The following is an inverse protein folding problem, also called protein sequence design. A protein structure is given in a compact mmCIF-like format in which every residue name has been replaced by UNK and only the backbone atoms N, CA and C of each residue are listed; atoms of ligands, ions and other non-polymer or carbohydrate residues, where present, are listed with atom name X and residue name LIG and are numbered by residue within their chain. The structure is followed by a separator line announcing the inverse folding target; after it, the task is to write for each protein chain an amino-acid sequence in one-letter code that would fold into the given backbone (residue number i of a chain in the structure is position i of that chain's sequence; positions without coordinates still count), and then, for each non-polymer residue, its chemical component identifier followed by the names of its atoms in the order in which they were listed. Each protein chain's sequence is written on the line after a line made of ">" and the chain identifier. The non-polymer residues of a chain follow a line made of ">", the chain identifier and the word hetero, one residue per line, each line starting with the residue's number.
data_IF_792554526194
#
_entry.id   IF_792554526194
#
_cell.length_a   1.000
_cell.length_b   1.000
_cell.length_c   1.000
_cell.angle_alpha   90.00
_cell.angle_beta   90.00
_cell.angle_gamma   90.00
#
_symmetry.space_group_name_H-M   'P 1'
#
loop_
_entity.id
_entity.type
_entity.pdbx_description
1 polymer ?
#
# COMPACT_ATOMS: atom_id res chain seq x y z
N UNK A 1 -5.91 -13.35 23.84
CA UNK A 1 -5.22 -13.22 22.79
C UNK A 1 -4.11 -13.78 22.23
N UNK A 2 -4.23 -14.51 21.28
CA UNK A 2 -3.17 -15.30 20.93
C UNK A 2 -2.11 -15.29 20.48
N UNK A 3 -1.08 -15.05 21.19
CA UNK A 3 -0.05 -14.26 20.66
C UNK A 3 0.88 -15.79 20.36
N UNK A 4 1.88 -14.57 19.19
CA UNK A 4 2.91 -15.75 18.70
C UNK A 4 2.14 -16.57 17.43
N UNK A 5 2.60 -16.65 15.86
CA UNK A 5 2.06 -16.86 14.91
C UNK A 5 3.11 -18.57 14.81
N UNK A 6 3.38 -18.78 15.76
CA UNK A 6 4.51 -19.80 15.31
C UNK A 6 4.03 -20.83 15.27
N UNK A 7 2.98 -21.45 14.97
CA UNK A 7 2.12 -22.68 14.67
C UNK A 7 1.24 -22.19 13.02
N UNK A 8 1.61 -23.00 11.88
CA UNK A 8 1.40 -22.74 10.74
C UNK A 8 -0.28 -23.18 10.98
N UNK A 9 -1.13 -23.72 11.78
CA UNK A 9 -2.40 -23.73 11.62
C UNK A 9 -2.75 -22.05 12.07
N UNK A 10 -2.43 -22.06 12.50
CA UNK A 10 -2.71 -20.34 13.45
C UNK A 10 -2.68 -19.13 12.26
N UNK A 11 -1.26 -19.30 11.49
CA UNK A 11 -1.00 -18.49 10.26
C UNK A 11 -2.12 -18.76 9.24
N UNK A 12 -2.50 -19.66 9.13
CA UNK A 12 -3.40 -20.13 7.95
C UNK A 12 -4.95 -19.42 8.57
N UNK A 13 -5.15 -19.61 9.56
CA UNK A 13 -6.45 -18.70 9.99
C UNK A 13 -6.40 -17.38 9.91
N UNK A 14 -5.55 -16.75 10.41
CA UNK A 14 -5.10 -15.38 9.70
C UNK A 14 -5.09 -14.97 8.58
N UNK A 15 -4.38 -15.83 7.59
CA UNK A 15 -4.60 -15.30 6.49
C UNK A 15 -5.65 -15.50 5.82
N UNK A 16 -6.78 -16.84 6.18
CA UNK A 16 -7.97 -16.89 6.04
C UNK A 16 -9.05 -15.73 6.13
N UNK A 17 -8.53 -15.51 7.39
CA UNK A 17 -9.63 -14.05 7.74
C UNK A 17 -9.29 -12.92 7.25
N UNK A 18 -8.14 -12.59 6.76
CA UNK A 18 -7.67 -11.10 6.10
C UNK A 18 -7.61 -10.90 5.00
N UNK A 19 -8.21 -12.04 4.20
CA UNK A 19 -8.27 -12.51 2.40
C UNK A 19 -9.45 -12.32 2.31
N UNK A 20 -10.48 -12.70 3.04
CA UNK A 20 -11.82 -12.36 2.94
C UNK A 20 -12.41 -11.77 3.91
N UNK A 21 -11.73 -10.45 4.45
CA UNK A 21 -12.24 -9.52 5.18
C UNK A 21 -12.59 -8.31 4.35
N UNK A 22 -13.92 -7.38 4.63
CA UNK A 22 -13.47 -6.34 3.59
C UNK A 22 -12.48 -5.19 3.70
N UNK A 23 -12.42 -5.09 4.50
CA UNK A 23 -11.05 -4.77 5.35
C UNK A 23 -9.73 -4.93 5.32
N UNK A 24 -9.47 -6.32 4.16
CA UNK A 24 -8.10 -6.73 4.29
C UNK A 24 -8.08 -5.96 3.09
N UNK A 25 -6.15 -5.94 3.76
CA UNK A 25 -5.56 -5.41 2.40
C UNK A 25 -4.20 -6.39 2.41
N UNK A 26 -3.13 -6.09 1.66
CA UNK A 26 -2.39 -7.24 1.22
C UNK A 26 -0.94 -6.82 2.16
N UNK A 27 -1.06 -5.64 2.74
CA UNK A 27 -0.23 -5.55 3.52
C UNK A 27 -0.30 -5.98 5.60
N UNK A 28 -1.55 -6.49 5.29
CA UNK A 28 -1.98 -7.13 6.51
C UNK A 28 -1.89 -8.21 6.10
N UNK A 29 -1.79 -9.30 4.76
CA UNK A 29 -1.04 -10.36 5.16
C UNK A 29 0.37 -10.57 5.56
N UNK A 30 0.52 -11.83 6.27
CA UNK A 30 1.52 -12.34 6.67
C UNK A 30 3.20 -12.50 5.74
N UNK A 31 2.62 -12.82 4.53
CA UNK A 31 3.80 -12.38 3.38
C UNK A 31 4.22 -11.09 3.05
N UNK A 32 3.45 -10.19 3.60
CA UNK A 32 3.92 -9.04 3.62
C UNK A 32 5.25 -8.90 4.41
N UNK A 33 5.51 -9.34 5.64
CA UNK A 33 6.54 -9.44 6.34
C UNK A 33 7.97 -9.95 5.78
N UNK A 34 7.70 -10.79 4.53
CA UNK A 34 8.91 -11.06 3.97
C UNK A 34 9.41 -9.97 2.81
N UNK A 35 8.68 -8.94 2.30
CA UNK A 35 8.36 -8.13 1.84
C UNK A 35 9.23 -6.73 2.98
N UNK A 36 9.00 -6.66 4.02
CA UNK A 36 9.52 -5.87 5.16
C UNK A 36 10.63 -6.73 6.34
N UNK A 37 11.63 -7.30 5.68
CA UNK A 37 12.86 -8.08 6.04
C UNK A 37 13.54 -7.12 6.80
N UNK A 38 13.49 -5.54 6.86
CA UNK A 38 13.92 -4.66 7.90
C UNK A 38 13.24 -4.68 8.83
N UNK A 39 11.92 -4.96 9.52
CA UNK A 39 11.26 -4.65 10.70
C UNK A 39 11.01 -5.90 11.04
N UNK A 40 11.09 -6.01 12.46
CA UNK A 40 10.19 -7.03 13.19
C UNK A 40 8.51 -6.98 13.05
N UNK A 41 8.05 -7.97 13.40
CA UNK A 41 6.63 -7.92 13.02
C UNK A 41 6.17 -8.85 14.29
N UNK A 42 4.40 -8.29 14.67
CA UNK A 42 3.89 -9.46 15.42
C UNK A 42 2.24 -9.06 15.13
N UNK A 43 1.45 -10.45 15.39
CA UNK A 43 0.44 -10.41 14.42
C UNK A 43 -0.59 -10.65 15.98
N UNK A 44 -1.68 -9.76 15.99
CA UNK A 44 -3.02 -9.97 17.28
C UNK A 44 -4.15 -10.49 16.19
N UNK A 45 -4.59 -11.58 16.84
CA UNK A 45 -5.74 -12.39 16.75
C UNK A 45 -6.67 -11.44 18.01
N UNK A 46 -8.22 -11.55 17.57
CA UNK A 46 -9.18 -11.48 18.18
C UNK A 46 -10.12 -12.33 18.08
N UNK A 47 -10.66 -12.54 19.15
CA UNK A 47 -11.77 -14.12 19.36
C UNK A 47 -12.72 -14.09 19.73
N UNK A 48 -13.98 -14.35 19.52
CA UNK A 48 -15.23 -14.22 20.35
C UNK A 48 -15.30 -15.67 21.35
N UNK A 49 -16.40 -15.86 22.06
CA UNK A 49 -16.28 -16.84 23.22
C UNK A 49 -16.25 -17.91 22.44
N UNK A 50 -16.74 -18.34 21.30
CA UNK A 50 -17.03 -19.75 20.99
C UNK A 50 -15.18 -19.98 19.84
N UNK A 51 -14.54 -19.01 19.93
CA UNK A 51 -13.26 -19.00 19.19
C UNK A 51 -13.05 -18.72 18.28
N UNK A 52 -13.91 -17.88 17.11
CA UNK A 52 -14.40 -17.37 16.01
C UNK A 52 -13.48 -16.37 16.10
N UNK A 53 -12.58 -15.85 14.96
CA UNK A 53 -11.73 -14.53 14.88
C UNK A 53 -12.66 -13.59 14.32
N UNK A 54 -12.29 -12.72 15.53
CA UNK A 54 -13.57 -10.97 14.62
C UNK A 54 -12.75 -10.32 14.55
N UNK A 55 -11.40 -10.42 14.64
CA UNK A 55 -10.53 -9.09 13.96
C UNK A 55 -8.98 -9.29 14.52
N UNK A 56 -8.03 -9.06 13.71
CA UNK A 56 -6.54 -9.40 13.70
C UNK A 56 -6.28 -8.09 13.52
N UNK A 57 -4.65 -7.79 13.57
CA UNK A 57 -3.71 -6.64 13.23
C UNK A 57 -2.15 -7.32 13.00
N UNK A 58 -1.44 -7.45 11.73
CA UNK A 58 -0.04 -7.18 11.85
C UNK A 58 0.01 -6.39 12.11
N UNK A 59 1.34 -5.71 12.98
CA UNK A 59 2.23 -4.66 13.53
C UNK A 59 3.89 -4.80 13.28
N UNK A 60 3.62 -3.76 12.39
CA UNK A 60 5.47 -4.13 11.97
C UNK A 60 5.86 -3.14 12.99
N UNK A 61 7.41 -3.67 13.39
CA UNK A 61 8.22 -2.62 14.76
C UNK A 61 9.63 -2.37 13.97
N UNK A 62 9.67 -1.18 14.17
CA UNK A 62 11.39 -0.61 13.02
C UNK A 62 11.75 0.13 15.07
N UNK A 63 12.53 -1.00 15.37
CA UNK A 63 14.03 -0.65 15.90
C UNK A 63 14.45 0.52 15.75
N UNK A 64 15.03 1.72 16.66
CA UNK A 64 15.17 2.71 16.65
C UNK A 64 16.45 2.68 17.24
N UNK A 65 17.34 2.55 16.18
CA UNK A 65 19.23 2.61 16.46
C UNK A 65 19.30 3.20 17.55
N UNK A 66 20.23 3.08 18.54
CA UNK A 66 20.53 3.71 19.86
C UNK A 66 19.50 4.32 20.70
N UNK A 67 18.70 4.53 20.54
CA UNK A 67 17.91 4.89 21.48
C UNK A 67 16.88 3.71 22.31
N UNK A 68 16.90 2.71 21.88
CA UNK A 68 16.36 1.67 22.99
C UNK A 68 14.97 1.54 22.62
N UNK A 69 14.22 1.94 21.92
CA UNK A 69 12.87 1.78 21.61
C UNK A 69 12.80 1.80 20.15
N UNK A 70 11.14 1.56 20.40
CA UNK A 70 10.71 1.37 18.75
C UNK A 70 9.42 2.29 18.10
N UNK A 71 9.58 2.59 16.83
CA UNK A 71 8.33 3.01 15.92
C UNK A 71 7.32 1.77 15.58
N UNK A 72 5.89 1.52 15.85
CA UNK A 72 4.70 0.59 15.80
C UNK A 72 3.86 0.91 14.79
N UNK A 73 3.72 0.52 13.58
CA UNK A 73 3.15 0.61 12.65
C UNK A 73 2.08 -0.50 11.77
N UNK A 74 0.99 -0.59 11.99
CA UNK A 74 -0.26 -1.15 11.26
C UNK A 74 -0.85 -0.95 10.15
N UNK A 75 -0.27 -1.28 9.32
CA UNK A 75 -0.45 -0.50 7.46
C UNK A 75 -1.85 -1.09 7.26
N UNK A 76 -2.92 -0.43 6.72
CA UNK A 76 -3.93 -0.48 6.41
C UNK A 76 -5.10 -1.43 7.58
N UNK A 77 -4.41 -1.06 8.93
CA UNK A 77 -5.25 -1.84 9.87
C UNK A 77 -5.76 -1.40 11.06
N UNK A 78 -6.16 -1.89 12.03
CA UNK A 78 -6.90 -3.36 12.14
C UNK A 78 -7.56 -3.72 11.23
N UNK A 79 -7.62 -5.42 10.77
CA UNK A 79 -8.62 -5.70 10.16
C UNK A 79 -9.72 -6.30 11.14
N UNK A 80 -10.96 -5.25 11.07
CA UNK A 80 -11.97 -5.95 11.51
C UNK A 80 -13.45 -5.21 11.26
N UNK A 81 -14.21 -5.57 12.24
CA UNK A 81 -15.02 -4.10 12.09
C UNK A 81 -15.34 -3.03 13.08
N UNK A 82 -15.18 -1.73 12.81
CA UNK A 82 -14.95 -0.95 13.33
C UNK A 82 -16.01 -0.40 14.43
N UNK A 83 -17.20 -0.99 14.18
CA UNK A 83 -18.62 -0.75 14.93
C UNK A 83 -18.30 -1.60 16.09
N UNK A 84 -17.20 -2.67 16.37
CA UNK A 84 -17.33 -3.74 16.96
C UNK A 84 -16.29 -3.52 18.03
N UNK A 85 -16.61 -2.11 19.53
CA UNK A 85 -15.68 -2.26 20.09
C UNK A 85 -14.92 -2.74 20.72
N UNK A 86 -15.57 -4.20 21.01
CA UNK A 86 -14.92 -5.00 21.91
C UNK A 86 -14.05 -5.50 20.96
N UNK A 87 -13.84 -6.12 19.90
CA UNK A 87 -13.12 -6.71 19.28
C UNK A 87 -12.02 -5.32 19.09
N UNK A 88 -12.25 -4.23 18.88
CA UNK A 88 -11.21 -3.31 18.95
C UNK A 88 -10.13 -3.01 20.27
N UNK A 89 -10.63 -2.73 21.14
CA UNK A 89 -10.47 -2.84 22.83
C UNK A 89 -9.24 -3.92 22.81
N UNK A 90 -9.60 -5.41 22.20
CA UNK A 90 -9.11 -6.49 22.42
C UNK A 90 -7.55 -6.78 21.90
N UNK A 91 -7.53 -6.25 20.45
CA UNK A 91 -6.82 -5.95 19.34
C UNK A 91 -5.71 -4.89 20.15
N UNK A 92 -6.37 -3.80 20.30
CA UNK A 92 -5.64 -2.63 21.23
C UNK A 92 -4.57 -2.90 22.46
N UNK A 93 -5.54 -3.89 22.98
CA UNK A 93 -4.81 -4.63 24.40
C UNK A 93 -3.91 -5.90 23.78
N UNK A 94 -3.53 -6.26 23.28
CA UNK A 94 -3.51 -7.12 22.15
C UNK A 94 -1.75 -6.25 22.06
N UNK A 95 -1.67 -5.15 21.34
CA UNK A 95 -0.89 -3.92 20.42
C UNK A 95 -0.27 -3.48 21.80
N UNK A 96 -0.73 -2.99 22.99
CA UNK A 96 0.07 -2.65 24.09
C UNK A 96 1.00 -3.72 24.65
N UNK A 97 0.71 -4.80 24.69
CA UNK A 97 1.88 -5.77 25.17
C UNK A 97 3.01 -5.57 24.23
N UNK A 98 2.69 -5.79 22.85
CA UNK A 98 3.91 -5.55 21.86
C UNK A 98 4.65 -4.12 22.18
N UNK A 99 3.95 -3.26 22.07
CA UNK A 99 4.23 -2.04 22.42
C UNK A 99 4.91 -2.28 23.61
N UNK A 100 5.36 -2.66 24.86
CA UNK A 100 5.74 -2.79 26.29
C UNK A 100 7.05 -3.76 25.72
N UNK A 101 6.65 -4.77 25.21
CA UNK A 101 8.00 -5.85 24.50
C UNK A 101 8.95 -5.00 23.97
N UNK A 102 8.23 -4.00 22.82
CA UNK A 102 9.48 -3.53 22.22
C UNK A 102 9.87 -2.24 22.41
N UNK A 103 8.96 -1.95 23.32
CA UNK A 103 9.94 0.17 24.19
C UNK A 103 8.83 0.94 23.21
N UNK A 104 7.67 0.70 22.29
CA UNK A 104 7.61 1.28 21.94
C UNK A 104 7.15 3.05 21.94
N UNK A 105 7.52 3.94 21.40
CA UNK A 105 6.86 5.04 21.35
C UNK A 105 5.90 5.78 21.01
N UNK A 106 5.82 5.37 19.79
CA UNK A 106 4.08 6.03 18.71
C UNK A 106 3.77 4.62 18.19
N UNK A 107 2.59 4.27 18.34
CA UNK A 107 1.83 3.59 17.38
C UNK A 107 1.09 4.30 16.14
N UNK A 108 1.15 4.18 14.62
CA UNK A 108 0.13 4.27 13.82
C UNK A 108 -0.51 3.04 13.13
N UNK A 109 -1.34 3.37 13.02
CA UNK A 109 -2.50 3.13 12.22
C UNK A 109 -3.20 3.78 10.98
N UNK A 110 -3.30 2.89 9.67
CA UNK A 110 -4.06 3.92 8.57
C UNK A 110 -5.23 2.66 8.49
N UNK A 111 -6.38 2.59 8.72
CA UNK A 111 -6.99 1.55 8.72
C UNK A 111 -8.01 1.85 7.23
N UNK A 112 -8.53 0.82 6.93
CA UNK A 112 -9.57 0.74 5.14
C UNK A 112 -10.45 1.65 5.61
N UNK A 113 -10.77 2.55 6.39
CA UNK A 113 -12.19 3.43 6.86
C UNK A 113 -11.78 4.73 5.97
N UNK A 114 -13.09 5.29 5.08
CA UNK A 114 -13.02 6.51 4.48
C UNK A 114 -13.24 7.64 5.79
N UNK A 115 -13.47 8.76 5.17
CA UNK A 115 -13.44 10.18 5.61
C UNK A 115 -14.97 10.72 6.06
N UNK A 116 -15.55 9.55 5.50
CA UNK A 116 -17.25 9.43 5.90
C UNK A 116 -17.67 8.64 6.52
N UNK A 117 -17.04 8.09 7.38
CA UNK A 117 -17.04 6.74 8.43
C UNK A 117 -17.19 7.09 10.07
N UNK A 118 -18.10 8.40 9.93
CA UNK A 118 -17.18 8.90 11.28
C UNK A 118 -17.74 8.61 12.58
N UNK A 119 -18.52 7.51 12.49
CA UNK A 119 -18.62 6.93 13.65
C UNK A 119 -16.94 5.96 14.02
N UNK A 120 -16.97 5.28 12.84
CA UNK A 120 -15.77 4.35 12.90
C UNK A 120 -14.41 5.16 13.97
N UNK A 121 -14.49 6.71 12.75
CA UNK A 121 -13.46 7.72 13.52
C UNK A 121 -13.57 7.98 15.01
N UNK A 122 -14.69 8.09 15.31
CA UNK A 122 -14.76 8.36 16.86
C UNK A 122 -14.47 7.23 17.64
N UNK A 123 -15.00 6.03 17.14
CA UNK A 123 -14.26 4.98 18.21
C UNK A 123 -13.29 4.63 18.33
N UNK A 124 -12.24 5.16 17.48
CA UNK A 124 -10.33 5.38 17.39
C UNK A 124 -9.98 6.36 18.25
N UNK A 125 -11.29 7.68 18.02
CA UNK A 125 -10.53 8.64 18.98
C UNK A 125 -10.58 8.28 20.27
N UNK A 126 -12.11 7.76 20.78
CA UNK A 126 -12.47 7.26 21.95
C UNK A 126 -11.03 6.07 22.80
N UNK A 127 -10.76 5.42 21.60
CA UNK A 127 -9.61 4.71 22.34
C UNK A 127 -8.34 5.38 21.93
N UNK A 128 -8.42 6.82 22.08
CA UNK A 128 -6.98 7.28 22.39
C UNK A 128 -5.75 7.82 21.39
N UNK A 129 -6.63 7.73 20.20
CA UNK A 129 -5.76 8.00 18.95
C UNK A 129 -5.95 9.18 18.87
N UNK A 130 -4.89 10.13 18.10
CA UNK A 130 -4.56 11.44 17.90
C UNK A 130 -5.39 11.70 16.60
N UNK A 131 -6.21 12.28 15.64
CA UNK A 131 -6.05 11.87 14.16
C UNK A 131 -6.38 13.57 13.72
N UNK A 132 -5.74 13.61 12.37
CA UNK A 132 -5.90 14.94 12.36
C UNK A 132 -6.62 15.14 10.40
N UNK A 133 -7.40 15.35 10.39
CA UNK A 133 -8.73 15.36 9.46
C UNK A 133 -7.76 16.33 8.18
N UNK A 134 -7.23 16.92 8.73
CA UNK A 134 -6.77 18.26 7.81
C UNK A 134 -5.03 17.86 7.60
N UNK A 135 -4.79 16.65 7.76
CA UNK A 135 -3.33 16.02 7.56
C UNK A 135 -3.22 16.88 5.99
N UNK A 136 -1.84 17.58 5.84
CA UNK A 136 -1.31 17.92 4.15
C UNK A 136 -1.27 16.75 3.27
N UNK A 137 -1.34 16.91 2.09
CA UNK A 137 -1.18 15.68 0.81
C UNK A 137 0.46 15.47 1.42
N UNK A 138 0.78 14.35 1.45
CA UNK A 138 1.70 13.67 1.20
C UNK A 138 2.84 13.54 2.44
N UNK A 139 2.14 14.19 3.88
CA UNK A 139 2.57 13.81 5.41
C UNK A 139 2.09 12.92 5.97
N UNK A 140 1.02 11.64 5.20
CA UNK A 140 0.93 10.06 5.76
C UNK A 140 1.70 9.00 4.61
N UNK A 141 1.75 8.16 5.66
CA UNK A 141 2.71 7.23 5.26
C UNK A 141 1.89 6.63 4.04
N UNK A 142 0.57 6.46 4.06
CA UNK A 142 -0.01 6.31 2.86
C UNK A 142 -0.79 7.12 2.24
N UNK A 143 -1.61 7.08 0.99
CA UNK A 143 -1.88 8.27 -0.13
C UNK A 143 -3.61 8.25 1.00
N UNK A 144 -4.24 9.60 1.50
CA UNK A 144 -5.25 9.88 1.55
C UNK A 144 -6.18 9.54 0.29
N UNK A 145 -6.24 10.14 -0.63
CA UNK A 145 -6.97 10.03 -1.69
C UNK A 145 -6.17 9.01 -2.99
N UNK A 146 -7.13 7.88 -3.15
CA UNK A 146 -6.99 7.32 -4.24
C UNK A 146 -7.85 7.53 -5.53
N UNK A 147 -7.41 6.72 -6.50
CA UNK A 147 -8.89 6.65 -7.46
C UNK A 147 -8.94 5.14 -7.92
N UNK A 148 -10.44 4.80 -7.87
CA UNK A 148 -10.46 3.43 -7.79
C UNK A 148 -11.67 3.27 -9.07
N UNK A 149 -11.47 2.01 -9.67
CA UNK A 149 -12.70 1.44 -10.37
C UNK A 149 -13.27 0.43 -9.76
N UNK A 150 -14.52 0.64 -9.41
CA UNK A 150 -15.46 -0.75 -9.18
C UNK A 150 -15.51 -1.36 -10.07
N UNK A 151 -15.67 -2.79 -10.06
CA UNK A 151 -15.62 -3.73 -10.56
C UNK A 151 -16.92 -4.70 -10.47
N UNK A 152 -17.28 -5.08 -9.31
CA UNK A 152 -18.63 -5.27 -8.83
C UNK A 152 -19.61 -6.36 -9.99
N UNK A 153 -18.65 -6.94 -10.62
CA UNK A 153 -19.06 -8.28 -11.16
C UNK A 153 -19.38 -8.15 -13.01
N UNK A 154 -18.97 -6.23 -12.84
CA UNK A 154 -19.30 -6.65 -14.58
C UNK A 154 -18.18 -6.84 -15.39
N UNK A 155 -18.50 -7.26 -16.36
CA UNK A 155 -17.49 -7.92 -17.36
C UNK A 155 -16.81 -7.12 -17.83
N UNK A 156 -15.73 -7.96 -18.71
CA UNK A 156 -14.40 -7.24 -19.02
C UNK A 156 -14.72 -5.93 -20.46
N UNK A 157 -15.79 -6.31 -20.89
CA UNK A 157 -16.36 -5.31 -21.77
C UNK A 157 -16.90 -4.23 -21.68
N UNK A 158 -17.88 -4.63 -20.31
CA UNK A 158 -18.63 -3.72 -19.85
C UNK A 158 -17.47 -2.68 -19.15
N UNK A 159 -16.97 -2.78 -18.95
CA UNK A 159 -15.77 -2.09 -17.88
C UNK A 159 -15.04 -1.13 -19.10
N UNK A 160 -14.36 -1.90 -20.44
CA UNK A 160 -13.84 -1.47 -21.23
C UNK A 160 -14.87 -0.14 -21.75
N UNK A 161 -16.31 -0.26 -22.14
CA UNK A 161 -16.97 1.16 -22.96
C UNK A 161 -17.13 1.60 -21.96
N UNK A 162 -17.22 1.46 -20.20
CA UNK A 162 -17.14 3.12 -19.84
C UNK A 162 -16.13 3.74 -19.58
N UNK A 163 -15.03 3.44 -20.21
CA UNK A 163 -14.14 4.38 -20.48
C UNK A 163 -14.28 5.68 -21.47
N UNK A 164 -13.22 6.66 -21.08
CA UNK A 164 -13.75 7.83 -22.03
C UNK A 164 -13.52 7.45 -23.10
N UNK A 165 -13.48 7.82 -24.46
CA UNK A 165 -13.00 7.21 -25.87
C UNK A 165 -11.91 7.43 -26.14
N UNK A 166 -11.31 8.23 -25.89
CA UNK A 166 -9.65 8.75 -26.10
C UNK A 166 -9.01 7.65 -25.65
N UNK A 167 -9.41 7.17 -24.05
CA UNK A 167 -8.89 5.69 -23.59
C UNK A 167 -8.72 4.76 -24.16
N UNK A 168 -10.14 4.48 -24.91
CA UNK A 168 -10.15 3.15 -25.33
C UNK A 168 -9.62 3.19 -26.83
N UNK A 169 -10.07 4.21 -27.02
CA UNK A 169 -8.77 4.36 -28.80
C UNK A 169 -7.46 4.47 -28.19
N UNK A 170 -6.59 4.55 -26.97
CA UNK A 170 -5.31 4.42 -26.73
C UNK A 170 -4.79 3.34 -26.43
N UNK A 171 -6.04 2.65 -26.02
CA UNK A 171 -5.55 0.54 -26.07
C UNK A 171 -5.29 0.43 -27.04
N UNK A 172 -6.30 0.49 -27.82
CA UNK A 172 -6.31 -0.20 -28.97
C UNK A 172 -5.35 0.30 -30.37
N UNK A 173 -4.88 1.73 -30.00
CA UNK A 173 -3.54 1.75 -30.94
C UNK A 173 -2.27 1.11 -30.25
N UNK A 174 -2.11 1.53 -29.24
CA UNK A 174 -1.70 0.42 -28.84
C UNK A 174 -0.94 -1.07 -28.86
N UNK A 175 -1.93 -1.89 -28.90
CA UNK A 175 -2.19 -2.88 -29.54
C UNK A 175 -2.36 -3.37 -31.31
N UNK A 176 -2.43 -2.31 -31.70
CA UNK A 176 -2.37 -1.81 -33.48
C UNK A 176 -0.90 -2.12 -33.53
N UNK A 177 -0.22 -0.79 -33.07
CA UNK A 177 1.18 -0.28 -33.05
C UNK A 177 1.86 -1.70 -32.45
N UNK A 178 1.45 -2.66 -32.03
CA UNK A 178 2.74 -4.07 -31.66
C UNK A 178 3.11 -3.41 -30.05
N UNK A 179 2.48 -2.64 -29.61
CA UNK A 179 3.12 -2.94 -28.08
C UNK A 179 2.53 -3.96 -27.44
N UNK A 180 3.27 -4.93 -26.62
CA UNK A 180 3.12 -6.04 -26.22
C UNK A 180 3.74 -6.48 -24.29
N UNK A 181 2.11 -6.33 -24.01
CA UNK A 181 2.48 -6.08 -22.23
C UNK A 181 2.22 -7.71 -21.83
N UNK A 182 3.44 -7.99 -21.29
CA UNK A 182 3.62 -9.57 -20.29
C UNK A 182 3.52 -9.43 -18.99
N UNK A 183 2.78 -10.09 -18.49
CA UNK A 183 3.23 -10.84 -16.75
C UNK A 183 4.73 -11.17 -17.03
N UNK A 184 5.51 -10.98 -15.90
CA UNK A 184 6.97 -11.39 -16.05
C UNK A 184 7.28 -12.02 -14.35
N UNK A 185 8.23 -12.55 -14.36
CA UNK A 185 8.69 -12.91 -12.66
C UNK A 185 9.76 -12.03 -12.59
N UNK A 186 10.95 -12.32 -12.05
CA UNK A 186 11.98 -11.40 -11.32
C UNK A 186 12.98 -11.42 -12.46
N UNK A 187 12.77 -12.36 -13.49
CA UNK A 187 14.31 -12.15 -14.30
C UNK A 187 13.59 -10.89 -15.31
N UNK A 188 12.40 -10.07 -15.21
CA UNK A 188 12.58 -9.07 -15.94
C UNK A 188 12.41 -7.49 -14.64
N UNK A 189 13.07 -7.97 -13.79
CA UNK A 189 13.55 -6.47 -12.69
C UNK A 189 14.59 -5.70 -13.18
N UNK A 190 15.21 -5.96 -13.97
CA UNK A 190 16.48 -5.37 -14.71
C UNK A 190 15.99 -4.06 -15.55
N UNK A 191 15.23 -4.63 -16.23
CA UNK A 191 14.45 -3.65 -16.78
C UNK A 191 13.54 -2.63 -16.38
N UNK A 192 12.62 -3.53 -15.50
CA UNK A 192 11.71 -2.22 -14.84
C UNK A 192 12.35 -1.57 -13.78
N UNK A 193 13.86 -1.87 -13.25
CA UNK A 193 14.37 -1.38 -12.45
C UNK A 193 14.85 -0.21 -13.36
N UNK A 194 15.51 -0.31 -14.28
CA UNK A 194 16.20 0.97 -14.99
C UNK A 194 15.16 1.78 -15.26
N UNK A 195 13.13 1.70 -15.49
CA UNK A 195 12.23 2.18 -15.81
C UNK A 195 12.15 3.13 -14.74
N UNK A 196 12.37 2.71 -13.41
CA UNK A 196 12.19 3.11 -12.02
C UNK A 196 13.04 4.00 -11.96
N UNK A 197 14.29 3.80 -12.06
CA UNK A 197 15.17 4.95 -12.16
C UNK A 197 14.91 6.03 -13.02
N UNK A 198 14.04 5.77 -14.46
CA UNK A 198 14.21 7.12 -15.18
C UNK A 198 13.04 7.61 -15.02
N UNK A 199 12.06 6.82 -14.25
CA UNK A 199 11.27 7.92 -13.74
C UNK A 199 11.41 8.35 -12.44
N UNK A 200 11.84 8.02 -11.23
CA UNK A 200 12.47 8.75 -10.24
C UNK A 200 13.22 9.98 -10.63
N UNK A 201 13.63 10.13 -11.23
CA UNK A 201 14.44 11.14 -11.80
C UNK A 201 13.74 12.36 -12.32
N UNK A 202 13.04 11.90 -13.42
CA UNK A 202 11.91 12.31 -14.24
C UNK A 202 10.88 13.42 -12.98
N UNK A 203 10.23 12.28 -12.29
CA UNK A 203 9.20 12.98 -11.57
C UNK A 203 9.91 13.25 -10.06
N UNK A 204 11.07 13.63 -9.95
CA UNK A 204 11.38 13.99 -8.37
C UNK A 204 11.02 13.10 -7.41
N UNK A 205 11.33 11.41 -6.89
CA UNK A 205 11.36 11.09 -6.17
C UNK A 205 11.78 10.08 -5.91
N UNK A 206 11.68 9.52 -4.47
CA UNK A 206 12.78 8.35 -4.29
C UNK A 206 12.33 6.95 -4.39
N UNK A 207 13.00 6.34 -5.33
CA UNK A 207 12.54 4.72 -5.57
C UNK A 207 13.24 3.50 -4.29
N UNK A 208 12.46 2.75 -4.73
CA UNK A 208 12.52 1.12 -3.56
C UNK A 208 13.90 0.60 -4.46
N UNK A 209 14.85 -0.29 -3.63
CA UNK A 209 15.65 -0.78 -4.19
C UNK A 209 14.88 -1.95 -5.19
N UNK A 210 15.65 -2.39 -5.95
CA UNK A 210 15.53 -3.48 -7.03
C UNK A 210 15.50 -4.80 -5.91
N UNK A 211 16.04 -5.38 -5.20
CA UNK A 211 15.52 -6.03 -4.24
C UNK A 211 14.58 -6.06 -3.48
N UNK A 212 14.01 -5.03 -3.10
CA UNK A 212 12.32 -4.63 -2.48
C UNK A 212 11.34 -5.27 -3.56
N UNK A 213 11.30 -5.00 -5.38
CA UNK A 213 10.51 -5.26 -5.48
C UNK A 213 11.06 -6.81 -5.52
N UNK A 214 11.82 -7.26 -5.85
CA UNK A 214 12.32 -8.61 -6.03
C UNK A 214 11.35 -9.52 -4.77
N UNK A 215 11.81 -9.24 -3.21
CA UNK A 215 11.02 -9.54 -2.19
C UNK A 215 9.20 -9.37 -2.47
N UNK A 216 9.10 -8.63 -3.26
CA UNK A 216 7.32 -8.18 -3.21
C UNK A 216 7.28 -9.50 -4.01
N UNK A 217 7.58 -9.65 -5.06
CA UNK A 217 7.43 -10.65 -6.14
C UNK A 217 6.90 -12.08 -5.12
N UNK A 218 8.22 -12.44 -4.73
CA UNK A 218 8.53 -13.84 -4.36
C UNK A 218 7.80 -13.83 -3.03
N UNK A 219 7.54 -12.92 -2.31
CA UNK A 219 7.10 -12.93 -0.65
C UNK A 219 5.42 -12.26 -0.85
N UNK A 220 4.85 -12.14 -2.05
CA UNK A 220 3.69 -11.94 -2.09
C UNK A 220 3.11 -13.24 -3.07
N UNK A 221 3.98 -13.34 -3.71
CA UNK A 221 3.92 -14.94 -4.88
C UNK A 221 2.62 -14.69 -6.03
N UNK A 222 1.60 -15.60 -6.14
CA UNK A 222 0.35 -15.33 -6.87
C UNK A 222 -0.55 -13.98 -6.57
N UNK A 223 0.00 -13.20 -5.22
CA UNK A 223 -0.87 -11.78 -4.95
C UNK A 223 -0.04 -11.10 -6.20
N UNK A 224 0.88 -11.39 -6.54
CA UNK A 224 1.95 -9.87 -6.84
C UNK A 224 2.09 -10.35 -8.40
N UNK A 225 2.26 -9.05 -9.24
CA UNK A 225 2.71 -9.47 -10.56
C UNK A 225 3.54 -8.30 -11.23
N UNK A 226 3.95 -8.59 -11.86
CA UNK A 226 5.31 -7.36 -12.67
C UNK A 226 4.33 -7.85 -13.79
N UNK A 227 4.50 -6.25 -13.93
CA UNK A 227 3.60 -6.15 -15.78
C UNK A 227 4.72 -5.09 -16.73
N UNK A 228 5.00 -6.17 -17.30
CA UNK A 228 5.78 -4.92 -18.01
C UNK A 228 5.42 -4.66 -20.14
N UNK A 229 5.42 -4.06 -20.55
CA UNK A 229 5.09 -3.42 -21.35
C UNK A 229 5.86 -3.24 -22.98
N UNK A 230 6.15 -3.75 -23.88
CA UNK A 230 7.74 -3.97 -24.83
C UNK A 230 7.09 -3.41 -26.37
N UNK A 231 7.79 -3.01 -26.73
CA UNK A 231 8.16 -2.08 -28.35
C UNK A 231 9.22 -2.85 -29.11
N UNK A 232 9.15 -2.63 -29.38
CA UNK A 232 10.26 -4.06 -30.76
C UNK A 232 11.61 -4.27 -29.80
N UNK A 233 11.20 -4.85 -29.15
CA UNK A 233 12.31 -5.57 -27.78
C UNK A 233 12.80 -4.61 -26.72
N UNK A 234 12.27 -3.46 -26.55
CA UNK A 234 12.88 -2.51 -25.98
C UNK A 234 11.65 -2.10 -24.57
N UNK A 235 11.87 -1.89 -23.56
CA UNK A 235 10.93 -1.72 -21.99
C UNK A 235 10.23 -0.24 -22.65
N UNK A 236 9.23 0.14 -22.21
CA UNK A 236 8.53 1.45 -22.64
C UNK A 236 7.92 1.45 -20.99
N UNK A 237 7.46 0.74 -20.23
CA UNK A 237 6.65 1.06 -19.12
C UNK A 237 6.37 -0.55 -18.32
N UNK A 238 6.59 -0.71 -17.52
CA UNK A 238 6.15 -1.78 -16.34
C UNK A 238 5.28 -0.97 -14.66
N UNK A 239 5.05 -2.13 -14.27
CA UNK A 239 4.01 -1.77 -13.27
C UNK A 239 4.14 -3.03 -12.20
N UNK A 240 3.92 -3.08 -10.90
CA UNK A 240 3.99 -3.95 -10.05
C UNK A 240 2.15 -3.95 -9.35
N UNK A 241 1.63 -4.65 -9.58
CA UNK A 241 0.26 -5.21 -9.03
C UNK A 241 0.32 -6.17 -8.25
N UNK A 242 -0.47 -6.06 -7.12
CA UNK A 242 -0.97 -6.64 -6.37
C UNK A 242 -2.74 -7.35 -5.99
N UNK A 243 -2.96 -8.31 -5.50
CA UNK A 243 -4.64 -8.87 -5.98
C UNK A 243 -4.38 -9.64 -4.48
N UNK A 244 -5.64 -9.37 -3.44
CA UNK A 244 -5.87 -9.56 -2.83
C UNK A 244 -6.96 -9.01 -1.72
N UNK A 245 -7.91 -9.86 -0.71
CA UNK A 245 -8.98 -9.12 -0.62
C UNK A 245 -9.95 -8.70 -1.40
N UNK A 246 -10.25 -9.48 -2.69
CA UNK A 246 -11.13 -9.04 -3.43
C UNK A 246 -10.86 -7.46 -4.13
N UNK A 247 -9.54 -7.25 -3.97
CA UNK A 247 -9.04 -5.85 -4.54
C UNK A 247 -7.76 -6.36 -5.29
N UNK A 248 -7.73 -5.53 -6.53
CA UNK A 248 -6.76 -5.41 -7.06
C UNK A 248 -6.31 -3.58 -7.54
N UNK A 249 -4.95 -3.63 -6.72
CA UNK A 249 -4.05 -2.60 -6.51
C UNK A 249 -2.65 -2.01 -7.78
N UNK A 250 -2.46 -1.19 -8.05
CA UNK A 250 -1.83 -0.60 -9.06
C UNK A 250 -0.69 0.08 -7.88
N UNK A 251 0.51 -0.89 -7.13
CA UNK A 251 1.34 -0.36 -6.16
C UNK A 251 2.62 0.31 -6.91
N UNK A 252 3.20 0.18 -7.43
CA UNK A 252 4.20 0.76 -8.28
C UNK A 252 4.18 0.96 -9.94
N UNK A 253 4.67 2.04 -10.61
CA UNK A 253 4.33 1.70 -12.25
C UNK A 253 5.47 2.97 -12.40
N UNK A 254 6.28 2.91 -13.62
CA UNK A 254 7.20 2.89 -13.97
C UNK A 254 6.96 3.32 -15.85
N UNK A 255 7.79 4.31 -16.51
CA UNK A 255 7.76 4.66 -17.88
C UNK A 255 9.11 5.19 -18.45
N UNK A 256 9.29 5.35 -19.89
CA UNK A 256 10.09 6.11 -19.94
C UNK A 256 9.51 7.12 -20.63
N UNK A 257 10.28 8.00 -21.18
CA UNK A 257 9.66 9.22 -21.54
C UNK A 257 9.52 9.10 -23.37
N UNK A 258 10.85 8.02 -24.00
CA UNK A 258 10.57 7.70 -25.68
C UNK A 258 9.25 6.79 -25.72
N UNK A 259 9.14 6.94 -27.16
CA UNK A 259 7.67 6.10 -28.20
C UNK A 259 6.57 6.24 -27.12
N UNK A 260 5.94 7.42 -26.04
CA UNK A 260 5.26 7.61 -25.75
C UNK A 260 3.50 8.00 -26.65
N UNK A 261 4.44 7.87 -28.07
CA UNK A 261 2.62 7.86 -28.96
C UNK A 261 2.25 6.49 -29.15
N UNK A 262 3.19 5.73 -28.38
CA UNK A 262 2.68 3.63 -28.68
C UNK A 262 1.84 3.42 -27.44
N UNK A 263 1.24 4.77 -26.90
CA UNK A 263 1.00 4.89 -25.20
C UNK A 263 0.59 3.27 -24.97
N UNK A 264 1.82 2.58 -24.18
CA UNK A 264 2.16 1.47 -23.50
C UNK A 264 1.25 1.73 -22.23
N UNK A 265 1.30 2.52 -21.77
CA UNK A 265 0.83 2.74 -19.83
C UNK A 265 -1.05 2.31 -20.28
N UNK A 266 -1.81 2.76 -21.05
CA UNK A 266 -2.97 2.30 -21.18
C UNK A 266 -3.11 0.66 -21.30
N UNK A 267 -2.53 0.24 -22.22
CA UNK A 267 -2.33 -1.19 -22.16
C UNK A 267 -2.58 -1.57 -21.04
N UNK A 268 -1.18 -1.14 -20.16
CA UNK A 268 -0.86 -1.84 -19.27
C UNK A 268 -1.64 -1.70 -18.33
N UNK A 269 -2.52 -0.83 -17.69
CA UNK A 269 -3.25 -0.29 -17.22
C UNK A 269 -4.62 -1.62 -17.32
N UNK A 270 -5.16 -1.48 -18.45
CA UNK A 270 -5.89 -2.33 -19.50
C UNK A 270 -6.09 -3.95 -18.78
N UNK A 271 -4.86 -4.05 -18.88
CA UNK A 271 -4.29 -5.77 -18.66
C UNK A 271 -4.57 -5.96 -17.32
N UNK A 272 -4.00 -4.85 -16.76
CA UNK A 272 -4.41 -5.46 -14.58
C UNK A 272 -5.67 -5.13 -14.52
N UNK A 273 -6.20 -4.36 -14.97
CA UNK A 273 -7.93 -3.99 -14.78
C UNK A 273 -8.66 -6.11 -15.67
N UNK A 274 -8.09 -6.11 -16.45
CA UNK A 274 -8.95 -7.57 -17.38
C UNK A 274 -8.31 -8.63 -16.33
N UNK A 275 -6.96 -8.84 -14.80
CA UNK A 275 -6.56 -9.61 -14.20
C UNK A 275 -7.73 -9.48 -13.20
N UNK A 276 -8.06 -7.95 -12.79
CA UNK A 276 -9.30 -8.19 -11.27
C UNK A 276 -10.26 -8.70 -11.89
N UNK A 277 -10.88 -8.36 -13.63
CA UNK A 277 -12.14 -8.76 -13.46
C UNK A 277 -11.92 -9.88 -13.62
N UNK A 278 -10.89 -10.67 -13.65
CA UNK A 278 -10.83 -12.58 -14.29
C UNK A 278 -10.76 -12.98 -12.80
N UNK A 279 -10.39 -12.25 -11.83
CA UNK A 279 -10.72 -12.85 -10.75
C UNK A 279 -11.64 -12.90 -9.54
N UNK A 280 -12.62 -11.99 -9.93
CA UNK A 280 -13.59 -11.56 -9.54
C UNK A 280 -13.16 -10.61 -8.68
N UNK A 281 -12.39 -9.65 -8.38
CA UNK A 281 -12.54 -8.23 -7.48
C UNK A 281 -13.37 -7.29 -8.00
N UNK A 282 -13.76 -6.95 -6.75
CA UNK A 282 -14.86 -6.14 -6.56
C UNK A 282 -14.30 -4.81 -6.99
N UNK A 283 -12.92 -3.85 -6.62
CA UNK A 283 -12.35 -2.73 -7.05
C UNK A 283 -11.10 -2.99 -7.52
N UNK A 284 -10.64 -2.67 -8.38
CA UNK A 284 -9.43 -1.88 -9.13
C UNK A 284 -8.79 -0.32 -8.69
N UNK A 285 -8.11 -0.28 -7.57
CA UNK A 285 -7.31 0.27 -7.24
C UNK A 285 -6.10 0.94 -7.77
N UNK A 286 -6.54 2.73 -8.65
CA UNK A 286 -5.44 3.25 -8.73
C UNK A 286 -4.03 3.87 -8.20
N UNK A 287 -4.31 3.78 -6.89
CA UNK A 287 -3.29 4.39 -5.99
C UNK A 287 -3.46 5.85 -5.73
N UNK A 288 -2.15 6.43 -5.14
CA UNK A 288 -2.83 8.02 -4.87
C UNK A 288 -2.77 8.71 -6.23
N UNK A 289 -4.21 9.41 -5.58
CA UNK A 289 -3.66 10.90 -6.50
C UNK A 289 -3.70 12.21 -6.08
N UNK A 290 -1.83 12.48 -5.49
CA UNK A 290 -1.98 13.89 -4.52
C UNK A 290 -2.59 14.97 -5.73
N UNK A 291 -2.56 16.05 -4.57
CA UNK A 291 -3.82 17.23 -5.47
C UNK A 291 -4.28 16.85 -6.35
N UNK A 292 -5.32 15.87 -6.38
CA UNK A 292 -6.31 16.28 -7.37
C UNK A 292 -6.96 17.50 -8.11
N UNK A 293 -7.23 18.17 -6.67
CA UNK A 293 -7.85 19.30 -6.81
C UNK A 293 -7.51 20.71 -7.49
N UNK A 294 -5.91 20.27 -7.74
CA UNK A 294 -5.53 21.43 -8.09
C UNK A 294 -4.95 21.41 -9.55
N UNK A 295 -5.39 21.60 -10.56
CA UNK A 295 -4.92 21.74 -11.97
C UNK A 295 -4.15 22.58 -12.44
N UNK A 296 -3.59 23.26 -11.74
CA UNK A 296 -1.86 23.82 -11.88
C UNK A 296 -0.69 23.49 -11.42
N UNK A 297 -1.18 21.92 -10.32
CA UNK A 297 -0.11 21.34 -9.87
C UNK A 297 0.62 20.74 -10.58
N UNK A 298 2.14 20.26 -10.73
CA UNK A 298 2.75 18.84 -11.96
C UNK A 298 1.99 17.98 -11.70
N UNK A 299 1.75 17.32 -10.56
CA UNK A 299 1.03 15.77 -10.18
C UNK A 299 -0.12 15.85 -10.51
N UNK A 300 -1.28 16.89 -11.09
CA UNK A 300 -2.61 17.11 -11.68
C UNK A 300 -2.80 15.65 -12.78
N UNK A 301 -1.48 15.50 -13.65
CA UNK A 301 -0.96 14.79 -15.12
C UNK A 301 -1.48 13.25 -14.64
N UNK A 302 -1.48 13.16 -13.03
CA UNK A 302 -1.30 11.53 -12.36
C UNK A 302 -3.04 11.54 -12.65
N UNK A 303 -3.93 12.29 -12.16
CA UNK A 303 -5.42 11.80 -11.47
C UNK A 303 -6.19 12.28 -13.27
N UNK A 304 -5.59 13.40 -14.28
CA UNK A 304 -6.10 12.79 -15.16
C UNK A 304 -6.29 11.79 -16.15
N UNK A 305 -4.71 11.29 -15.92
CA UNK A 305 -4.85 9.71 -16.64
C UNK A 305 -5.54 8.84 -15.76
N UNK A 306 -5.97 8.83 -14.37
CA UNK A 306 -6.45 7.77 -14.06
C UNK A 306 -7.95 7.82 -14.51
N UNK A 307 -8.23 9.25 -14.50
CA UNK A 307 -9.91 9.95 -14.36
C UNK A 307 -10.84 9.22 -15.80
N UNK A 308 -9.69 9.38 -16.67
CA UNK A 308 -10.48 8.72 -18.30
C UNK A 308 -10.45 7.30 -18.18
N UNK A 309 -10.23 6.31 -17.01
CA UNK A 309 -11.10 4.86 -16.62
C UNK A 309 -12.35 4.96 -16.20
N UNK A 310 -12.45 6.30 -15.98
CA UNK A 310 -14.04 6.32 -15.47
C UNK A 310 -14.56 5.70 -14.26
N UNK A 311 -13.43 5.94 -13.32
CA UNK A 311 -13.62 5.66 -11.54
C UNK A 311 -14.17 6.64 -11.03
N UNK A 312 -13.87 6.29 -9.48
CA UNK A 312 -14.26 7.69 -8.30
C UNK A 312 -13.13 7.85 -7.36
N UNK A 313 -13.04 8.74 -7.00
CA UNK A 313 -12.32 9.61 -6.29
C UNK A 313 -12.36 8.94 -4.55
N UNK A 314 -11.70 7.93 -3.75
CA UNK A 314 -11.91 7.06 -2.26
C UNK A 314 -10.81 8.14 -1.84
N UNK A 315 -11.38 8.91 -0.53
CA UNK A 315 -10.80 9.47 0.23
C UNK A 315 -11.32 9.06 1.76
N UNK A 316 -9.63 8.23 2.13
CA UNK A 316 -9.58 7.36 3.39
C UNK A 316 -9.53 8.61 4.54
N UNK A 317 -9.78 7.99 5.76
CA UNK A 317 -9.87 8.84 6.64
C UNK A 317 -8.30 9.37 7.09
N UNK A 318 -7.51 8.44 6.94
CA UNK A 318 -5.89 8.73 6.79
C UNK A 318 -5.24 7.99 8.02
N UNK A 319 -4.41 8.83 8.62
CA UNK A 319 -3.84 7.80 9.93
C UNK A 319 -4.25 8.38 11.37
N UNK A 320 -3.84 7.59 11.92
CA UNK A 320 -4.26 7.54 13.27
C UNK A 320 -3.03 7.22 14.58
N UNK A 321 -2.80 8.36 14.94
CA UNK A 321 -1.42 8.30 15.90
C UNK A 321 -1.77 8.47 17.69
N UNK A 322 -0.48 6.86 17.94
CA UNK A 322 -0.79 7.35 19.37
C UNK A 322 0.73 7.22 19.75
N UNK A 323 0.47 8.49 21.03
CA UNK A 323 2.32 8.43 21.38
C UNK A 323 1.69 7.90 22.50
N UNK A 324 2.74 7.53 23.51
CA UNK A 324 3.45 6.66 24.40
C UNK A 324 4.34 7.78 25.49
N UNK A 325 3.71 8.25 26.63
CA UNK A 325 4.45 9.16 28.02
C UNK A 325 5.71 8.25 27.90
N UNK A 326 6.89 9.07 27.97
CA UNK A 326 8.17 8.06 28.50
C UNK A 326 9.51 8.62 27.79
N UNK A 327 8.79 8.83 26.58
CA UNK A 327 9.84 8.99 25.94
C UNK A 327 10.24 10.28 25.28
N UNK A 328 11.31 10.98 24.91
CA UNK A 328 12.05 12.88 24.18
C UNK A 328 11.14 12.83 22.84
N UNK A 329 9.73 12.84 22.77
CA UNK A 329 9.60 12.70 20.96
C UNK A 329 10.12 13.77 20.59
N UNK A 330 10.42 15.01 21.24
CA UNK A 330 11.18 16.74 20.52
C UNK A 330 12.63 15.54 20.00
N UNK A 331 13.10 15.16 20.80
CA UNK A 331 14.77 14.59 20.19
C UNK A 331 14.21 13.60 19.27
N UNK A 332 13.10 12.58 19.25
CA UNK A 332 12.89 11.38 18.43
C UNK A 332 13.25 12.33 16.94
N UNK A 333 11.96 13.43 17.06
CA UNK A 333 11.91 14.43 15.65
C UNK A 333 12.88 14.91 15.13
N UNK A 334 13.34 15.69 15.91
CA UNK A 334 14.86 16.87 15.81
C UNK A 334 15.87 15.49 15.04
N UNK A 335 16.39 14.24 15.32
CA UNK A 335 16.67 13.44 14.46
C UNK A 335 16.36 12.91 13.17
N UNK A 336 15.31 13.50 12.96
CA UNK A 336 14.53 12.97 11.63
C UNK A 336 14.14 11.42 11.19
N UNK A 337 13.98 11.46 12.79
CA UNK A 337 13.54 9.66 12.43
C UNK A 337 12.11 9.26 12.04
N UNK A 338 11.25 10.52 12.20
CA UNK A 338 9.85 10.56 11.87
C UNK A 338 9.72 10.84 10.12
N UNK A 339 10.86 11.12 9.62
CA UNK A 339 10.51 11.99 8.46
C UNK A 339 9.80 10.40 7.91
N UNK A 340 9.56 10.89 6.81
CA UNK A 340 9.55 9.84 5.40
C UNK A 340 10.69 9.30 5.02
N UNK A 341 11.52 9.80 4.83
CA UNK A 341 13.04 9.44 4.58
C UNK A 341 13.18 7.91 5.31
N UNK A 342 13.21 8.22 6.78
CA UNK A 342 13.31 6.85 7.59
C UNK A 342 12.68 5.72 7.44
N UNK A 343 11.55 5.87 7.16
CA UNK A 343 10.58 4.97 6.98
C UNK A 343 10.36 4.31 5.99
N UNK A 344 11.31 4.83 4.73
CA UNK A 344 11.89 4.31 3.63
C UNK A 344 13.32 3.96 3.23
N UNK A 345 14.40 4.31 4.06
CA UNK A 345 15.93 3.79 4.27
C UNK A 345 16.20 2.71 5.32
N UNK A 346 16.97 1.90 4.70
CA UNK A 346 17.22 0.48 5.43
C UNK A 346 18.66 1.13 7.03
N UNK A 347 18.72 0.44 7.84
CA UNK A 347 19.92 0.80 9.02
C UNK A 347 20.93 1.31 8.42
N UNK A 348 21.43 0.38 7.44
CA UNK A 348 22.75 0.92 6.91
C UNK A 348 22.40 2.79 6.28
N UNK A 349 21.42 2.71 5.48
CA UNK A 349 21.27 3.87 5.04
C UNK A 349 21.21 4.80 5.57
N UNK A 350 20.84 4.88 7.05
CA UNK A 350 21.02 5.84 8.02
C UNK A 350 21.78 6.03 8.90
N UNK A 351 22.96 5.04 8.96
CA UNK A 351 24.31 5.57 9.39
C UNK A 351 25.17 6.17 8.61
N UNK A 352 24.56 6.06 7.26
CA UNK A 352 25.45 7.26 6.17
C UNK A 352 24.82 8.61 6.17
N UNK A 353 23.45 8.51 5.97
CA UNK A 353 23.09 9.96 6.65
C UNK A 353 23.64 10.44 7.77
N UNK A 354 23.78 10.01 9.03
CA UNK A 354 24.05 10.12 10.13
C UNK A 354 25.27 11.10 9.83
N UNK A 355 26.67 10.28 8.90
CA UNK A 355 27.68 10.64 8.87
C UNK A 355 28.27 12.40 7.83
N UNK A 356 26.98 11.81 6.88
CA UNK A 356 26.95 13.34 5.33
C UNK A 356 26.47 14.76 6.47
N UNK A 357 26.47 14.60 7.73
CA UNK A 357 25.79 15.59 8.21
C UNK A 357 26.93 15.83 9.42
N UNK A 358 27.96 15.34 9.46
CA UNK A 358 29.19 15.84 10.60
C UNK A 358 30.18 16.31 9.68
#
# INVERSE_FOLDING_TARGET
>A
VSRGLGDVYKRQEYENFVSNHINGNFMQSLCWTGVKKDWNYEAVISRDKNGTIKGTALVLIRLIPFLGCSFLYSPHGPVCDYRDTETLKDIFAGIELIRKKYRGYELRVDPCITENDKIEIEVLRNLGFEFNENAPELTTIQARNNYILRINGRSADEIFESFHKKWRYNIRVASRKGVECKVCGTECLDDFYMLMEETGKRDGFCIRSKEYFRRMLESLGEHCRLYMCYYNGEPLSGAVATQYAGKTCYVYGASTAQHRNVMPNYLMQWNMICWAVENGCSIYDFQGIPFYKNENHPNYGVYRFKQGFNGEVLTYAGEFVKKYSGFNSGIIEKIGILSRRFLHVSPAGLLDMCRRHK
#
